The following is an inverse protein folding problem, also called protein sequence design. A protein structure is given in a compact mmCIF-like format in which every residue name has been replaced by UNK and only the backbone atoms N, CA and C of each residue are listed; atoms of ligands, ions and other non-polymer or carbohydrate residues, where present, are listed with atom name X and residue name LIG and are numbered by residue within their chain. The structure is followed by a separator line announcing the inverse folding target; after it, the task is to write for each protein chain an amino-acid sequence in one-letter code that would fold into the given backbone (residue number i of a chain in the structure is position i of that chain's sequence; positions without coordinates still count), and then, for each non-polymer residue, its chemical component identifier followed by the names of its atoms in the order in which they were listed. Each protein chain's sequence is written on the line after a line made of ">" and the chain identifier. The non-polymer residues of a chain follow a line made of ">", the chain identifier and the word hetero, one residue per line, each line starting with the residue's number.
data_IF_827474417295
#
_entry.id   IF_827474417295
#
_cell.length_a   1.000
_cell.length_b   1.000
_cell.length_c   1.000
_cell.angle_alpha   90.00
_cell.angle_beta   90.00
_cell.angle_gamma   90.00
#
_symmetry.space_group_name_H-M   'P 1'
#
loop_
_entity.id
_entity.type
_entity.pdbx_description
1 polymer ?
#
# COMPACT_ATOMS: atom_id res chain seq x y z
N UNK A 1 -7.01 27.14 -19.69
CA UNK A 1 -6.97 25.33 -19.89
C UNK A 1 -5.75 24.73 -20.60
N UNK A 2 -4.58 24.57 -19.88
CA UNK A 2 -2.74 24.03 -20.11
C UNK A 2 -2.90 22.85 -21.51
N UNK A 3 -2.56 23.25 -22.38
CA UNK A 3 -2.50 22.58 -23.34
C UNK A 3 -1.59 21.57 -23.61
N UNK A 4 -0.43 21.39 -22.39
CA UNK A 4 0.61 20.56 -22.39
C UNK A 4 -0.07 19.73 -21.02
N UNK A 5 -0.77 19.93 -20.14
CA UNK A 5 -1.18 18.29 -19.60
C UNK A 5 -1.86 17.81 -20.47
N UNK A 6 -2.62 17.79 -21.63
CA UNK A 6 -3.92 17.50 -22.65
C UNK A 6 -2.64 16.60 -23.56
N UNK A 7 -1.65 17.06 -23.94
CA UNK A 7 -0.58 16.46 -25.10
C UNK A 7 0.38 15.40 -23.85
N UNK A 8 0.52 15.80 -22.39
CA UNK A 8 1.14 14.65 -22.13
C UNK A 8 0.38 13.47 -21.44
N UNK A 9 -1.25 14.07 -21.11
CA UNK A 9 -2.38 12.34 -21.29
C UNK A 9 -2.41 12.02 -22.41
N UNK A 10 -2.29 12.54 -23.42
CA UNK A 10 -2.20 11.55 -24.65
C UNK A 10 -1.06 11.04 -25.72
N UNK A 11 -0.10 11.21 -25.31
CA UNK A 11 1.58 10.54 -25.37
C UNK A 11 1.50 9.66 -24.10
N UNK A 12 0.61 9.64 -22.72
CA UNK A 12 0.58 8.61 -21.88
C UNK A 12 -0.11 7.74 -22.57
N UNK A 13 -1.36 8.22 -23.16
CA UNK A 13 -2.52 7.38 -23.64
C UNK A 13 -2.77 6.52 -24.96
N UNK A 14 -1.39 7.25 -26.18
CA UNK A 14 -0.82 6.79 -26.79
C UNK A 14 0.04 5.22 -26.44
N UNK A 15 0.67 5.33 -25.88
CA UNK A 15 1.91 4.25 -25.38
C UNK A 15 0.92 2.86 -24.78
N UNK A 16 -0.30 3.01 -24.27
CA UNK A 16 -1.46 2.06 -23.68
C UNK A 16 -1.78 1.07 -24.63
N UNK A 17 -1.69 1.77 -25.69
CA UNK A 17 -2.67 0.45 -26.62
C UNK A 17 -1.71 -0.94 -27.61
N UNK A 18 -0.42 -0.66 -26.89
CA UNK A 18 0.44 -1.86 -26.99
C UNK A 18 0.03 -3.08 -26.18
N UNK A 19 -0.72 -4.19 -25.92
CA UNK A 19 -0.80 -5.19 -25.38
C UNK A 19 0.97 -5.71 -25.19
N UNK A 20 1.61 -4.97 -24.21
CA UNK A 20 3.08 -5.42 -23.88
C UNK A 20 2.83 -7.01 -23.25
N UNK A 21 3.52 -7.79 -23.66
CA UNK A 21 4.24 -8.94 -22.88
C UNK A 21 5.23 -8.82 -22.22
N UNK A 22 4.94 -7.62 -21.75
CA UNK A 22 5.62 -7.55 -19.91
C UNK A 22 4.79 -7.60 -18.81
N UNK A 23 5.86 -8.74 -18.06
CA UNK A 23 5.19 -9.09 -16.55
C UNK A 23 4.71 -8.03 -15.54
N UNK A 24 3.70 -8.07 -14.97
CA UNK A 24 3.93 -6.74 -14.15
C UNK A 24 5.32 -6.55 -12.90
N UNK A 25 5.67 -5.19 -12.75
CA UNK A 25 6.55 -5.23 -12.36
C UNK A 25 6.50 -4.02 -10.85
N UNK A 26 7.60 -3.95 -9.49
CA UNK A 26 7.27 -2.54 -8.68
C UNK A 26 7.91 -1.45 -9.36
N UNK A 27 7.98 -1.39 -10.36
CA UNK A 27 8.40 -0.39 -11.12
C UNK A 27 7.31 0.60 -11.73
N UNK A 28 7.84 2.11 -11.70
CA UNK A 28 7.41 2.54 -13.20
C UNK A 28 6.74 2.13 -14.50
N UNK A 29 7.33 0.91 -14.75
CA UNK A 29 6.76 0.09 -16.47
C UNK A 29 5.43 -0.35 -16.37
N UNK A 30 5.08 -0.71 -14.85
CA UNK A 30 3.91 -1.19 -14.48
C UNK A 30 2.83 -0.21 -13.81
N UNK A 31 1.42 -0.21 -14.12
CA UNK A 31 0.28 0.93 -13.08
C UNK A 31 -0.35 -0.06 -12.62
N UNK A 32 -0.93 0.03 -11.43
CA UNK A 32 -1.44 -0.98 -10.72
C UNK A 32 -2.81 0.10 -10.29
N UNK A 33 -3.85 -0.61 -9.99
CA UNK A 33 -5.23 -0.39 -9.65
C UNK A 33 -4.54 -0.62 -7.92
N UNK A 34 -4.94 0.38 -7.17
CA UNK A 34 -4.93 0.48 -5.63
C UNK A 34 -6.40 0.29 -5.46
N UNK A 35 -7.02 -0.70 -4.80
CA UNK A 35 -8.07 -0.84 -4.04
C UNK A 35 -8.20 -0.82 -2.40
N UNK A 36 -8.88 0.06 -1.69
CA UNK A 36 -9.22 -0.02 -0.14
C UNK A 36 -10.80 0.12 0.30
N UNK A 37 -10.64 -1.14 0.53
CA UNK A 37 -12.35 -2.26 1.50
C UNK A 37 -11.87 -1.55 2.92
N UNK A 38 -13.08 -0.18 3.26
CA UNK A 38 -12.95 -0.14 4.73
C UNK A 38 -13.91 -0.25 5.24
N UNK A 39 -13.59 -1.19 6.95
CA UNK A 39 -15.18 -1.84 7.44
C UNK A 39 -14.86 -0.63 8.61
N UNK A 40 -16.38 -0.46 9.47
CA UNK A 40 -16.59 0.41 10.22
C UNK A 40 -16.64 -1.33 11.54
N UNK A 41 -16.68 -2.40 11.18
CA UNK A 41 -17.05 -3.25 12.13
C UNK A 41 -18.36 -3.37 12.49
N UNK A 42 -19.29 -2.92 12.09
CA UNK A 42 -20.41 -2.43 12.85
C UNK A 42 -21.51 -3.38 11.60
N UNK A 43 -22.37 -4.43 12.65
CA UNK A 43 -23.23 -5.51 11.82
C UNK A 43 -22.02 -6.55 11.47
N UNK A 44 -22.11 -7.48 11.49
CA UNK A 44 -21.43 -8.96 10.88
C UNK A 44 -21.21 -8.83 9.48
N UNK A 45 -20.80 -8.11 8.78
CA UNK A 45 -21.08 -8.07 7.43
C UNK A 45 -19.44 -8.24 6.51
N UNK A 46 -19.67 -8.87 5.83
CA UNK A 46 -18.09 -9.48 5.18
C UNK A 46 -18.09 -8.11 3.91
N UNK A 47 -18.99 -7.57 3.13
CA UNK A 47 -19.22 -6.62 2.66
C UNK A 47 -18.72 -4.96 3.12
N UNK A 48 -17.67 -4.49 2.01
CA UNK A 48 -17.10 -3.02 2.94
C UNK A 48 -18.09 -2.32 2.75
N UNK A 49 -17.82 -1.01 4.05
CA UNK A 49 -19.15 0.22 4.18
C UNK A 49 -18.37 0.78 3.21
N UNK A 50 -16.89 1.57 2.71
CA UNK A 50 -16.64 2.34 1.86
C UNK A 50 -15.39 1.70 0.94
N UNK A 51 -15.50 1.57 -0.55
CA UNK A 51 -14.68 1.21 -0.93
C UNK A 51 -13.72 2.58 -1.55
N UNK A 52 -12.44 2.49 -1.80
CA UNK A 52 -11.75 3.83 -2.72
C UNK A 52 -11.16 2.91 -3.62
N UNK A 53 -10.97 3.57 -4.86
CA UNK A 53 -10.09 2.84 -5.91
C UNK A 53 -8.88 4.52 -6.31
N UNK A 54 -8.04 4.01 -6.62
CA UNK A 54 -6.61 4.98 -6.96
C UNK A 54 -6.31 4.29 -7.65
N UNK A 55 -5.22 4.18 -8.74
CA UNK A 55 -3.95 4.38 -9.90
C UNK A 55 -2.60 4.59 -9.01
N UNK A 56 -1.66 3.75 -8.72
CA UNK A 56 -0.56 4.25 -8.78
C UNK A 56 0.24 2.99 -9.53
N UNK A 57 1.93 3.89 -9.51
CA UNK A 57 3.15 3.53 -9.84
C UNK A 57 4.10 3.62 -8.73
N UNK A 58 4.89 1.89 -8.99
CA UNK A 58 5.87 1.47 -7.50
C UNK A 58 7.29 2.34 -8.65
N UNK A 59 7.72 3.43 -7.68
CA UNK A 59 9.57 4.05 -7.85
C UNK A 59 10.26 3.12 -7.23
N UNK A 60 11.76 2.35 -7.35
CA UNK A 60 12.35 1.53 -6.46
C UNK A 60 13.41 1.97 -6.14
N UNK A 61 13.84 2.20 -5.22
CA UNK A 61 15.02 2.76 -4.38
C UNK A 61 16.34 1.98 -5.01
N UNK A 62 17.08 2.64 -5.31
CA UNK A 62 18.16 1.84 -5.63
C UNK A 62 19.06 1.51 -4.45
N UNK A 63 19.84 0.22 -4.44
CA UNK A 63 20.75 -0.30 -4.10
C UNK A 63 20.36 -0.86 -2.26
N UNK A 64 19.03 -0.94 -2.09
CA UNK A 64 18.30 -1.27 -0.74
C UNK A 64 17.91 -3.13 -1.13
N UNK A 65 18.35 -3.42 0.50
CA UNK A 65 18.04 -4.76 0.55
C UNK A 65 17.37 -4.61 2.21
N UNK A 66 16.25 -5.01 2.29
CA UNK A 66 15.33 -5.52 1.08
C UNK A 66 15.03 -4.32 0.20
N UNK A 67 14.53 -4.75 -0.88
CA UNK A 67 14.17 -3.90 -2.17
C UNK A 67 13.02 -2.97 -1.28
N UNK A 68 12.91 -1.44 -1.46
CA UNK A 68 11.95 -0.72 -1.05
C UNK A 68 12.02 0.45 -1.99
N UNK A 69 10.96 0.91 -1.66
CA UNK A 69 10.75 2.55 -2.45
C UNK A 69 9.47 3.38 -2.24
N UNK A 70 9.14 4.06 -3.21
CA UNK A 70 8.31 4.80 -2.93
C UNK A 70 6.87 4.40 -4.23
N UNK A 71 5.30 4.63 -3.50
CA UNK A 71 4.60 4.49 -4.20
C UNK A 71 4.02 5.79 -4.58
N UNK A 72 3.83 5.92 -6.12
CA UNK A 72 3.43 7.96 -6.66
C UNK A 72 1.92 7.35 -6.78
N UNK A 73 0.80 8.23 -6.72
CA UNK A 73 -0.93 7.57 -6.85
C UNK A 73 -0.51 8.31 -7.98
N UNK A 74 -1.06 8.39 -8.99
CA UNK A 74 -1.48 9.03 -10.31
C UNK A 74 -2.67 9.28 -10.46
N UNK A 75 -3.62 8.59 -10.19
CA UNK A 75 -5.32 8.98 -9.90
C UNK A 75 -6.05 8.90 -8.57
N UNK A 76 -6.77 9.73 -7.90
CA UNK A 76 -7.00 9.50 -6.62
C UNK A 76 -8.74 10.36 -6.77
N UNK A 77 -9.82 9.97 -7.27
CA UNK A 77 -10.96 10.60 -7.60
C UNK A 77 -11.76 11.19 -6.25
N UNK A 78 -11.39 10.50 -4.83
CA UNK A 78 -12.17 10.39 -3.77
C UNK A 78 -11.20 11.25 -2.97
N UNK A 79 -9.90 11.75 -3.21
CA UNK A 79 -9.19 12.40 -2.66
C UNK A 79 -8.51 11.90 -1.28
N UNK A 80 -8.12 10.88 -1.26
CA UNK A 80 -8.12 10.09 0.25
C UNK A 80 -6.52 10.32 0.38
N UNK A 81 -5.47 10.34 -0.66
CA UNK A 81 -4.18 10.26 -0.20
C UNK A 81 -4.29 12.16 -0.25
N UNK A 82 -2.87 12.02 0.30
CA UNK A 82 -2.62 13.32 0.92
C UNK A 82 -1.94 14.18 -0.67
N UNK A 83 -2.33 14.78 -1.05
CA UNK A 83 -1.19 15.62 -2.07
C UNK A 83 0.57 15.89 -1.82
N UNK A 84 0.92 15.05 -2.32
CA UNK A 84 2.70 15.71 -1.98
C UNK A 84 2.87 14.87 -1.04
N UNK A 85 1.97 13.50 -0.60
CA UNK A 85 2.33 13.06 0.80
C UNK A 85 3.88 11.68 0.69
N UNK A 86 3.97 11.21 1.53
CA UNK A 86 5.27 10.44 1.45
C UNK A 86 4.74 8.67 1.21
N UNK A 87 4.12 8.09 0.64
CA UNK A 87 3.80 6.76 0.24
C UNK A 87 4.99 5.93 -0.22
N UNK A 88 5.14 4.56 0.93
CA UNK A 88 6.03 4.04 0.64
C UNK A 88 5.75 2.13 0.54
N UNK A 89 6.76 1.49 -0.01
CA UNK A 89 6.72 -0.06 0.02
C UNK A 89 7.89 -0.34 0.31
N UNK A 90 7.85 -1.40 0.95
CA UNK A 90 8.88 -1.97 1.07
C UNK A 90 9.18 -4.00 1.10
N UNK A 91 9.76 -4.56 0.24
CA UNK A 91 9.48 -5.98 0.62
C UNK A 91 10.20 -6.31 1.97
N UNK A 92 9.52 -7.52 2.50
CA UNK A 92 10.08 -8.05 4.21
C UNK A 92 9.79 -9.56 3.81
N UNK A 93 11.11 -10.59 4.68
CA UNK A 93 10.66 -11.88 5.67
C UNK A 93 9.95 -11.88 6.11
N UNK A 94 9.49 -13.37 5.81
CA UNK A 94 8.14 -13.65 6.89
C UNK A 94 8.34 -13.63 8.41
N UNK A 95 8.00 -12.55 9.16
CA UNK A 95 8.26 -12.00 10.69
C UNK A 95 8.16 -13.28 11.13
N UNK A 96 7.73 -14.10 10.80
CA UNK A 96 7.89 -15.42 11.49
C UNK A 96 9.25 -16.27 11.33
N UNK A 97 9.44 -16.22 10.32
CA UNK A 97 11.00 -17.23 10.24
C UNK A 97 11.89 -16.35 10.28
N UNK A 98 12.16 -15.50 10.86
CA UNK A 98 13.30 -14.78 10.99
C UNK A 98 13.99 -15.39 11.90
N UNK A 99 13.98 -16.55 12.48
CA UNK A 99 14.84 -17.26 13.03
C UNK A 99 15.57 -18.58 12.51
N UNK A 100 15.05 -18.87 11.15
CA UNK A 100 15.59 -19.85 10.14
C UNK A 100 16.66 -19.41 9.92
N UNK A 101 17.94 -19.31 10.45
CA UNK A 101 19.35 -18.76 10.19
C UNK A 101 19.57 -18.88 8.58
N UNK A 102 20.63 -17.95 7.60
CA UNK A 102 21.00 -17.88 6.81
C UNK A 102 21.16 -19.01 5.72
N UNK A 103 21.19 -20.29 6.00
CA UNK A 103 21.44 -21.35 5.49
C UNK A 103 20.62 -21.96 4.93
N UNK A 104 19.01 -22.04 4.60
CA UNK A 104 17.83 -22.18 4.23
C UNK A 104 17.79 -21.83 2.46
N UNK A 105 18.37 -20.82 2.22
CA UNK A 105 17.91 -20.00 1.20
C UNK A 105 18.71 -20.68 -0.31
N UNK A 106 19.63 -21.38 0.03
CA UNK A 106 20.11 -22.19 -1.30
C UNK A 106 18.95 -23.43 -1.88
N UNK A 107 18.19 -23.31 -1.17
CA UNK A 107 16.90 -24.84 -1.58
C UNK A 107 15.85 -24.31 -2.28
N UNK A 108 15.42 -23.10 -2.00
CA UNK A 108 13.63 -22.82 -2.40
C UNK A 108 13.78 -21.63 -3.75
N UNK A 109 13.35 -22.00 -4.22
CA UNK A 109 12.64 -21.27 -6.05
C UNK A 109 11.63 -20.31 -5.53
N UNK A 110 11.55 -19.88 -3.96
CA UNK A 110 10.71 -18.74 -3.71
C UNK A 110 10.85 -17.66 -3.09
N UNK A 111 10.31 -16.28 -3.61
CA UNK A 111 10.82 -15.22 -3.24
C UNK A 111 11.19 -14.71 -1.98
N UNK A 112 13.12 -14.47 -1.73
CA UNK A 112 13.34 -14.13 -0.49
C UNK A 112 12.24 -13.10 0.56
N UNK A 113 11.81 -12.38 -0.58
CA UNK A 113 11.01 -11.65 0.01
C UNK A 113 9.20 -11.64 0.15
N UNK A 114 8.64 -12.90 0.57
CA UNK A 114 7.22 -13.25 0.61
C UNK A 114 6.18 -12.15 0.99
N UNK A 115 6.39 -11.04 1.95
CA UNK A 115 5.66 -9.72 1.93
C UNK A 115 5.77 -8.22 1.67
N UNK A 116 5.14 -7.87 1.24
CA UNK A 116 5.02 -6.47 0.97
C UNK A 116 4.17 -5.64 1.95
N UNK A 117 5.36 -4.17 2.63
CA UNK A 117 4.82 -3.59 3.43
C UNK A 117 4.28 -2.19 2.55
N UNK A 118 3.02 -1.55 3.12
CA UNK A 118 2.97 -0.49 2.38
C UNK A 118 2.41 0.51 3.57
N UNK A 119 2.78 2.07 3.22
CA UNK A 119 2.60 3.06 4.10
C UNK A 119 1.69 4.17 3.42
N UNK A 120 0.89 4.73 3.79
CA UNK A 120 0.45 6.13 2.84
C UNK A 120 0.14 7.06 3.62
N UNK A 121 0.60 8.30 3.70
CA UNK A 121 -0.19 9.08 3.92
C UNK A 121 -1.48 9.70 3.58
N UNK A 122 -2.65 9.22 4.49
CA UNK A 122 -3.96 9.74 4.00
C UNK A 122 -4.36 10.79 4.44
N UNK A 123 -5.62 11.56 3.91
CA UNK A 123 -6.63 12.19 4.94
C UNK A 123 -7.33 11.36 5.66
N UNK A 124 -8.48 12.25 6.33
CA UNK A 124 -9.62 11.55 7.14
C UNK A 124 -10.48 10.94 5.73
N UNK A 125 -10.60 9.43 5.75
CA UNK A 125 -11.65 8.86 5.14
C UNK A 125 -13.13 8.84 6.25
N UNK A 126 -14.31 9.57 5.84
CA UNK A 126 -15.65 8.75 6.03
C UNK A 126 -16.15 7.71 5.68
N UNK A 127 -16.09 6.25 6.67
CA UNK A 127 -16.29 5.10 6.28
C UNK A 127 -17.60 4.87 6.50
N UNK A 128 -18.33 5.43 7.09
CA UNK A 128 -19.68 5.35 7.39
C UNK A 128 -20.55 6.87 8.04
N UNK A 129 -22.11 6.90 7.32
CA UNK A 129 -22.61 8.12 8.32
C UNK A 129 -22.35 7.64 9.36
N UNK A 130 -22.56 8.83 10.34
CA UNK A 130 -23.03 8.20 11.72
C UNK A 130 -21.66 8.01 12.65
N UNK A 131 -20.44 7.84 12.07
CA UNK A 131 -19.17 7.93 13.00
C UNK A 131 -18.17 7.25 12.63
N UNK A 132 -17.70 5.79 12.26
CA UNK A 132 -16.63 5.56 12.10
C UNK A 132 -15.83 6.32 10.55
N UNK A 133 -14.55 6.78 11.18
CA UNK A 133 -13.81 7.10 10.25
C UNK A 133 -12.70 6.86 10.15
N UNK A 134 -11.71 6.61 9.29
CA UNK A 134 -10.45 6.40 9.64
C UNK A 134 -9.46 7.35 9.69
N UNK A 135 -8.90 8.27 10.68
CA UNK A 135 -8.18 9.25 11.04
C UNK A 135 -6.90 9.88 9.72
N UNK A 136 -6.70 11.07 9.98
CA UNK A 136 -5.94 11.53 8.76
C UNK A 136 -4.44 10.86 9.29
N UNK A 137 -3.61 10.94 8.70
CA UNK A 137 -2.02 10.00 8.98
C UNK A 137 -1.67 9.30 7.90
N UNK A 138 -0.96 7.91 9.14
CA UNK A 138 -0.45 6.77 8.38
C UNK A 138 -1.37 5.95 8.68
N UNK A 139 -1.81 5.50 6.58
CA UNK A 139 -2.53 4.36 6.73
C UNK A 139 -1.61 3.53 6.22
N UNK A 140 -1.13 2.12 6.67
CA UNK A 140 -0.38 0.85 6.46
C UNK A 140 -1.08 -0.22 6.13
N UNK A 141 -0.17 -1.23 4.98
CA UNK A 141 -0.86 -2.30 4.67
C UNK A 141 0.12 -3.29 4.41
N UNK A 142 -0.58 -4.23 4.74
CA UNK A 142 0.19 -5.23 4.79
C UNK A 142 0.06 -6.57 4.00
N UNK A 143 0.55 -7.12 2.86
CA UNK A 143 0.08 -8.21 1.95
C UNK A 143 1.26 -9.14 1.54
N UNK A 144 0.99 -10.16 1.29
CA UNK A 144 1.20 -11.19 0.67
C UNK A 144 1.98 -10.79 -0.84
N UNK A 145 3.28 -11.05 -1.59
CA UNK A 145 4.31 -10.37 -2.37
C UNK A 145 4.70 -12.27 -2.84
N UNK A 146 4.42 -12.72 -4.36
CA UNK A 146 5.07 -13.45 -4.82
C UNK A 146 5.71 -13.05 -6.18
N UNK A 147 6.79 -13.91 -6.70
CA UNK A 147 7.67 -13.32 -8.04
C UNK A 147 7.83 -14.80 -9.12
N UNK A 148 6.80 -14.60 -10.23
CA UNK A 148 6.73 -15.57 -11.25
C UNK A 148 7.51 -15.39 -12.39
N UNK A 149 8.72 -16.37 -13.05
CA UNK A 149 9.09 -16.32 -14.24
C UNK A 149 8.24 -16.06 -15.25
N UNK A 150 6.72 -16.09 -15.28
CA UNK A 150 5.87 -16.35 -16.36
C UNK A 150 4.66 -15.16 -15.66
N UNK A 151 4.34 -14.64 -14.60
CA UNK A 151 3.37 -13.71 -14.21
C UNK A 151 4.15 -12.37 -12.96
N UNK A 152 5.28 -12.48 -13.67
CA UNK A 152 6.19 -11.07 -13.20
C UNK A 152 5.79 -10.86 -11.48
N UNK A 153 5.11 -10.21 -10.91
CA UNK A 153 5.18 -9.51 -9.72
C UNK A 153 3.48 -9.99 -9.26
N UNK A 154 3.45 -10.42 -8.43
CA UNK A 154 1.73 -11.16 -7.87
C UNK A 154 1.63 -10.35 -6.65
N UNK A 155 0.77 -9.24 -6.22
CA UNK A 155 0.48 -9.17 -4.88
C UNK A 155 -0.97 -9.42 -4.98
N UNK A 156 -1.36 -10.11 -3.46
CA UNK A 156 -2.72 -11.05 -2.92
C UNK A 156 -3.26 -9.89 -2.06
N UNK A 157 -4.52 -10.23 -1.62
CA UNK A 157 -5.38 -9.49 -0.54
C UNK A 157 -4.39 -9.24 0.51
N UNK A 158 -4.10 -8.25 0.68
CA UNK A 158 -3.50 -7.32 2.66
C UNK A 158 -4.57 -6.87 3.14
N UNK A 159 -4.08 -6.34 4.32
CA UNK A 159 -4.77 -5.63 5.76
C UNK A 159 -4.37 -4.43 5.58
N UNK A 160 -5.67 -3.89 5.79
CA UNK A 160 -4.68 -2.18 6.30
C UNK A 160 -5.24 -1.65 7.86
N UNK A 161 -4.37 -1.07 8.48
CA UNK A 161 -4.56 -0.40 9.16
C UNK A 161 -3.74 0.94 10.01
N UNK A 162 -3.90 1.23 10.38
CA UNK A 162 -4.02 2.71 11.36
C UNK A 162 -3.33 2.66 13.02
N UNK A 163 -1.87 3.30 12.91
CA UNK A 163 -2.24 3.48 14.25
C UNK A 163 -2.48 4.78 14.93
N UNK A 164 -3.42 4.90 16.23
CA UNK A 164 -3.20 5.98 17.40
C UNK A 164 -2.73 6.08 17.98
N UNK A 165 -1.92 7.39 18.24
CA UNK A 165 -0.98 7.54 19.32
C UNK A 165 -1.90 8.32 19.96
N UNK A 166 -2.23 7.38 21.30
CA UNK A 166 -2.90 8.01 22.45
C UNK A 166 -1.45 8.41 23.67
N UNK A 167 -1.64 9.37 24.06
CA UNK A 167 -0.96 9.92 24.67
C UNK A 167 -1.46 10.10 26.65
N UNK A 168 -0.84 8.86 27.12
CA UNK A 168 -1.29 8.49 28.57
C UNK A 168 -0.52 9.57 29.55
N UNK A 169 -0.58 10.42 30.56
CA UNK A 169 -0.30 11.06 31.38
C UNK A 169 -0.19 9.51 32.68
N UNK A 170 0.93 8.97 32.50
CA UNK A 170 1.39 8.22 33.75
C UNK A 170 2.17 9.14 34.71
N UNK A 171 0.77 9.18 35.68
CA UNK A 171 1.34 9.03 37.37
C UNK A 171 1.74 10.96 37.75
N UNK A 172 1.18 11.11 38.96
CA UNK A 172 1.07 12.21 39.64
C UNK A 172 1.65 13.06 39.78
N UNK A 173 3.25 13.20 39.23
CA UNK A 173 4.44 14.13 39.21
C UNK A 173 4.96 14.46 37.52
N UNK A 174 3.88 13.70 37.09
CA UNK A 174 4.35 14.81 35.68
C UNK A 174 5.27 14.75 34.73
N UNK A 175 6.09 13.68 34.57
CA UNK A 175 7.61 14.12 34.70
C UNK A 175 7.52 12.16 32.99
N UNK A 176 6.93 11.75 33.10
CA UNK A 176 6.81 10.81 32.04
C UNK A 176 5.71 10.68 31.07
N UNK A 177 5.91 11.15 29.26
CA UNK A 177 4.73 11.01 28.56
C UNK A 177 5.07 9.64 27.71
N UNK A 178 3.83 8.84 28.27
CA UNK A 178 4.29 7.19 27.25
C UNK A 178 2.97 7.75 26.19
N UNK A 179 3.56 7.39 25.26
CA UNK A 179 2.94 7.31 23.68
C UNK A 179 2.80 5.96 23.71
N UNK A 180 1.76 4.87 23.44
CA UNK A 180 1.89 3.65 22.89
C UNK A 180 0.15 3.70 22.10
N UNK A 181 0.73 3.87 20.94
CA UNK A 181 -0.54 3.36 19.97
C UNK A 181 -0.20 1.84 18.73
N UNK A 182 -1.60 1.17 19.34
CA UNK A 182 -1.61 0.12 19.03
C UNK A 182 -2.31 -0.08 17.65
N UNK A 183 -1.94 -0.92 16.81
CA UNK A 183 -2.47 -1.25 15.28
C UNK A 183 -3.83 -1.11 15.04
N UNK A 184 -4.96 -0.20 14.75
CA UNK A 184 -6.26 -0.63 14.62
C UNK A 184 -6.54 -1.18 13.06
N UNK A 185 -6.87 -2.09 13.28
CA UNK A 185 -7.28 -2.72 11.54
C UNK A 185 -8.57 -2.34 10.90
N UNK A 186 -8.56 -1.49 10.09
CA UNK A 186 -9.43 -1.39 9.34
C UNK A 186 -10.17 -1.27 7.78
N UNK A 187 -9.32 -2.61 6.96
CA UNK A 187 -9.97 -3.01 6.30
C UNK A 187 -9.12 -4.23 5.64
N UNK A 188 -8.91 -3.98 4.15
CA UNK A 188 -8.47 -4.66 3.00
C UNK A 188 -7.40 -3.75 1.94
N UNK A 189 -6.70 -3.99 1.79
CA UNK A 189 -6.01 -3.37 0.26
C UNK A 189 -5.74 -4.46 -0.55
N UNK A 190 -6.14 -4.28 -1.98
CA UNK A 190 -6.18 -4.58 -2.91
C UNK A 190 -5.03 -4.11 -4.30
N UNK A 191 -4.06 -4.79 -4.98
CA UNK A 191 -3.63 -4.20 -6.17
C UNK A 191 -3.33 -5.02 -7.13
N UNK A 192 -3.97 -4.56 -8.35
CA UNK A 192 -4.19 -5.44 -9.47
C UNK A 192 -3.38 -4.59 -10.30
N UNK A 193 -2.29 -5.23 -11.42
CA UNK A 193 -1.77 -4.76 -12.62
C UNK A 193 -3.05 -4.42 -13.88
N UNK A 194 -2.81 -2.94 -14.15
CA UNK A 194 -3.80 -2.64 -15.40
C UNK A 194 -3.05 -2.53 -16.21
N UNK A 195 -2.80 -2.16 -16.03
CA UNK A 195 -1.21 -1.73 -17.46
C UNK A 195 -0.07 -2.01 -17.47
N UNK A 196 0.76 -2.70 -18.47
CA UNK A 196 2.27 -3.10 -18.49
C UNK A 196 2.82 -2.32 -19.48
N UNK A 197 4.01 -1.50 -19.79
CA UNK A 197 4.82 -0.97 -20.85
C UNK A 197 6.25 -1.01 -21.50
#
# INVERSE_FOLDING_TARGET
>A
PNRDARDARRALATRAAAASDALPSLDASSTWRLRLELFSGVGASSEPDRVVDARCVFVVDEGYEPPQGVVQIVEDDDGVFVDGGLHRWTLEEDPNERKAGLWIWGLFEEPLYPYMLLSFDVNRVEVREGGYHVPAGKLFGEMRHARGSKSGHVLSDGRLSFKVTKTYQADLVGLSKVSVGEPTECGRVRLDCVETF
#
